data_IF_703788939854
#
_entry.id   IF_703788939854
#
_cell.length_a   1.000
_cell.length_b   1.000
_cell.length_c   1.000
_cell.angle_alpha   90.00
_cell.angle_beta   90.00
_cell.angle_gamma   90.00
#
_symmetry.space_group_name_H-M   'P 1'
#
loop_
_entity.id
_entity.type
_entity.pdbx_description
1 polymer ?
#
# COMPACT_ATOMS: atom_id res chain seq x y z
N UNK A 1 17.43 22.24 -72.32
CA UNK A 1 16.45 22.01 -72.05
C UNK A 1 16.07 20.63 -71.30
N UNK A 2 16.36 20.81 -69.59
CA UNK A 2 16.08 19.21 -68.91
C UNK A 2 15.45 19.69 -67.87
N UNK A 3 14.00 19.54 -67.92
CA UNK A 3 12.95 19.42 -67.26
C UNK A 3 13.04 18.58 -65.92
N UNK A 4 13.94 19.26 -64.63
CA UNK A 4 13.36 18.61 -63.56
C UNK A 4 12.20 18.06 -63.07
N UNK A 5 11.57 17.20 -62.44
CA UNK A 5 10.36 17.34 -62.00
C UNK A 5 10.60 16.81 -60.45
N UNK A 6 10.71 17.75 -59.45
CA UNK A 6 10.67 17.49 -58.31
C UNK A 6 9.62 16.81 -57.22
N UNK A 7 9.58 15.29 -57.05
CA UNK A 7 8.90 14.39 -56.45
C UNK A 7 9.02 15.02 -55.02
N UNK A 8 8.02 16.08 -54.18
CA UNK A 8 8.11 16.01 -52.85
C UNK A 8 7.60 14.83 -51.91
N UNK A 9 7.97 14.11 -51.51
CA UNK A 9 7.52 12.60 -50.71
C UNK A 9 7.55 13.51 -49.29
N UNK A 10 6.31 13.65 -49.02
CA UNK A 10 5.69 13.86 -47.60
C UNK A 10 5.67 12.40 -46.49
N UNK A 11 7.00 13.01 -46.18
CA UNK A 11 7.20 12.20 -44.70
C UNK A 11 6.11 12.50 -43.57
N UNK A 12 5.16 11.43 -43.18
CA UNK A 12 4.41 11.28 -42.26
C UNK A 12 5.00 10.95 -41.19
N UNK A 13 5.56 11.90 -40.22
CA UNK A 13 6.05 11.72 -38.83
C UNK A 13 4.84 10.82 -37.99
N UNK A 14 4.51 9.43 -37.97
CA UNK A 14 3.80 9.16 -36.92
C UNK A 14 4.29 9.29 -35.63
N UNK A 15 3.98 9.80 -34.68
CA UNK A 15 4.45 10.41 -33.32
C UNK A 15 3.91 8.99 -32.85
N UNK A 16 5.19 7.91 -32.77
CA UNK A 16 4.52 6.69 -31.39
C UNK A 16 5.09 7.46 -30.09
N UNK A 17 3.70 7.81 -29.86
CA UNK A 17 3.29 7.66 -28.31
C UNK A 17 4.24 6.63 -27.19
N UNK A 18 5.51 6.28 -27.45
CA UNK A 18 6.06 5.42 -26.49
C UNK A 18 5.80 5.44 -25.31
N UNK A 19 4.83 4.83 -24.80
CA UNK A 19 4.54 4.93 -23.14
C UNK A 19 5.98 4.02 -22.56
N UNK A 20 6.45 5.08 -21.74
CA UNK A 20 7.71 5.37 -21.01
C UNK A 20 7.27 3.63 -20.11
N UNK A 21 8.24 2.90 -21.07
CA UNK A 21 8.59 1.56 -19.91
C UNK A 21 9.27 1.83 -18.73
N UNK A 22 8.04 1.54 -17.52
CA UNK A 22 8.78 1.85 -16.38
C UNK A 22 10.32 0.91 -15.94
N UNK A 23 11.00 1.81 -15.98
CA UNK A 23 12.62 1.38 -15.76
C UNK A 23 13.15 1.01 -14.52
N UNK A 24 11.76 0.95 -13.62
CA UNK A 24 12.16 0.22 -12.25
C UNK A 24 12.30 -1.49 -12.42
N UNK A 25 11.79 -2.18 -13.60
CA UNK A 25 11.75 -3.38 -14.20
C UNK A 25 13.16 -3.68 -14.64
N UNK A 26 13.81 -3.25 -15.15
CA UNK A 26 15.01 -3.51 -15.52
C UNK A 26 16.63 -3.04 -14.86
N UNK A 27 16.46 -2.84 -13.77
CA UNK A 27 17.73 -2.45 -13.11
C UNK A 27 18.37 -3.21 -12.51
N UNK A 28 19.64 -3.77 -13.46
CA UNK A 28 20.55 -4.62 -13.76
C UNK A 28 21.38 -4.48 -11.91
N UNK A 29 21.64 -5.04 -10.90
CA UNK A 29 22.25 -4.87 -9.53
C UNK A 29 24.05 -5.47 -9.60
N UNK A 30 24.81 -4.47 -10.42
CA UNK A 30 25.65 -4.95 -11.07
C UNK A 30 27.12 -4.37 -9.86
N UNK A 31 27.10 -3.00 -9.36
CA UNK A 31 28.05 -2.43 -8.13
C UNK A 31 27.26 -2.78 -6.99
N UNK A 32 28.63 -3.04 -6.50
CA UNK A 32 27.91 -3.18 -4.53
C UNK A 32 27.10 -2.01 -4.05
N UNK A 33 27.28 -0.99 -4.43
CA UNK A 33 26.38 0.33 -4.36
C UNK A 33 25.07 0.58 -5.05
N UNK A 34 25.00 -0.06 -5.80
CA UNK A 34 23.69 -0.83 -6.55
C UNK A 34 23.14 -1.63 -5.84
N UNK A 35 23.44 -2.72 -5.12
CA UNK A 35 23.26 -3.71 -4.31
C UNK A 35 22.78 -2.86 -2.69
N UNK A 36 23.92 -2.02 -2.38
CA UNK A 36 23.15 -1.06 -1.13
C UNK A 36 21.76 -0.35 -1.59
N UNK A 37 22.00 0.61 -2.56
CA UNK A 37 20.80 1.18 -2.68
C UNK A 37 19.31 0.45 -3.12
N UNK A 38 19.33 -0.80 -3.75
CA UNK A 38 18.44 -1.71 -3.88
C UNK A 38 17.98 -1.94 -2.62
N UNK A 39 19.09 -2.41 -1.65
CA UNK A 39 18.82 -3.05 -0.08
C UNK A 39 18.07 -1.97 0.53
N UNK A 40 18.24 -0.99 0.51
CA UNK A 40 17.87 0.44 1.25
C UNK A 40 16.26 0.26 1.08
N UNK A 41 15.71 1.14 -0.26
CA UNK A 41 14.45 0.60 -0.68
C UNK A 41 14.14 -0.47 -0.85
N UNK A 42 14.23 -1.31 -0.75
CA UNK A 42 13.52 -3.19 0.08
C UNK A 42 13.42 -2.68 1.82
N UNK A 43 14.13 -2.55 2.52
CA UNK A 43 13.78 -2.35 3.74
C UNK A 43 13.15 -1.20 3.72
N UNK A 44 12.95 -0.41 3.19
CA UNK A 44 12.11 1.08 3.25
C UNK A 44 10.29 0.57 3.43
N UNK A 45 10.45 0.10 2.27
CA UNK A 45 9.39 -1.10 1.32
C UNK A 45 8.72 -2.16 2.61
N UNK A 46 9.37 -2.75 3.22
CA UNK A 46 8.97 -3.37 4.12
C UNK A 46 8.08 -2.93 5.43
N UNK A 47 8.88 -1.55 5.95
CA UNK A 47 8.22 -0.81 6.91
C UNK A 47 7.15 -0.04 6.04
N UNK A 48 7.40 0.32 5.24
CA UNK A 48 6.09 0.71 4.69
C UNK A 48 4.71 -0.29 3.82
N UNK A 49 5.43 -1.40 4.16
CA UNK A 49 4.19 -2.24 3.70
C UNK A 49 2.90 -2.38 4.80
N UNK A 50 2.76 -2.26 5.85
CA UNK A 50 1.84 -1.82 7.32
C UNK A 50 1.15 -0.76 6.45
N UNK A 51 1.25 0.06 5.32
CA UNK A 51 0.16 1.34 5.66
C UNK A 51 -0.94 0.85 4.36
N UNK A 52 -1.95 0.75 4.94
CA UNK A 52 -3.02 0.78 4.37
C UNK A 52 -3.34 1.54 2.61
N UNK A 53 -3.63 1.80 1.22
CA UNK A 53 -3.79 2.69 0.57
C UNK A 53 -2.49 3.75 0.25
N UNK A 54 -1.28 3.39 0.29
CA UNK A 54 0.07 3.89 -0.49
C UNK A 54 -0.48 2.89 -1.25
N UNK A 55 0.01 4.15 -2.54
CA UNK A 55 0.26 4.38 -3.83
C UNK A 55 1.52 3.91 -4.34
N UNK A 56 2.48 2.92 -4.38
CA UNK A 56 3.70 2.53 -4.59
C UNK A 56 4.12 3.79 -6.09
N UNK A 57 3.48 3.41 -7.03
CA UNK A 57 3.96 4.49 -8.12
C UNK A 57 4.32 6.03 -7.81
N UNK A 58 3.22 6.51 -7.06
CA UNK A 58 3.01 7.99 -6.89
C UNK A 58 4.37 7.96 -5.68
N UNK A 59 4.58 7.07 -4.62
CA UNK A 59 5.60 7.09 -3.95
C UNK A 59 7.19 7.22 -4.86
N UNK A 60 6.85 6.21 -5.79
CA UNK A 60 8.28 6.02 -6.53
C UNK A 60 8.56 7.81 -7.46
N UNK A 61 7.48 7.92 -7.98
CA UNK A 61 7.58 9.45 -8.93
C UNK A 61 7.70 10.53 -7.85
N UNK A 62 7.15 10.52 -6.66
CA UNK A 62 8.00 11.22 -5.21
C UNK A 62 9.57 11.37 -5.28
N UNK A 63 9.78 10.34 -5.01
CA UNK A 63 11.36 9.82 -4.62
C UNK A 63 12.15 10.04 -5.78
N UNK A 64 12.05 10.15 -6.86
CA UNK A 64 12.55 10.30 -8.34
C UNK A 64 12.33 12.10 -8.29
N UNK A 65 11.56 12.53 -7.84
CA UNK A 65 11.30 13.99 -7.83
C UNK A 65 12.27 14.97 -7.08
N UNK A 66 11.99 14.05 -5.47
CA UNK A 66 12.74 14.73 -4.62
C UNK A 66 14.65 14.96 -4.95
N UNK A 67 14.94 13.37 -5.74
CA UNK A 67 16.41 12.80 -5.48
C UNK A 67 17.10 13.33 -6.63
N UNK A 68 16.57 14.45 -7.11
CA UNK A 68 17.38 15.46 -8.57
C UNK A 68 18.06 16.41 -7.85
N UNK A 69 19.38 17.16 -8.58
CA UNK A 69 19.53 17.95 -8.29
C UNK A 69 19.10 19.59 -7.92
N UNK A 70 17.67 19.49 -8.64
CA UNK A 70 16.81 20.70 -8.25
C UNK A 70 15.23 19.96 -8.23
N UNK A 71 15.38 19.93 -6.50
CA UNK A 71 13.46 18.70 -6.55
C UNK A 71 12.52 20.21 -6.86
N UNK A 72 11.70 19.40 -8.09
CA UNK A 72 10.50 20.08 -7.55
C UNK A 72 9.00 19.09 -8.00
N UNK A 73 8.11 19.66 -6.94
CA UNK A 73 7.26 19.22 -6.45
C UNK A 73 5.99 19.23 -7.33
N UNK A 74 5.58 17.76 -8.14
CA UNK A 74 3.95 17.74 -9.05
C UNK A 74 2.71 17.99 -8.53
N UNK A 75 2.92 18.38 -6.87
CA UNK A 75 1.67 18.82 -5.95
C UNK A 75 1.69 20.11 -6.18
N UNK A 76 2.76 21.26 -6.93
CA UNK A 76 2.66 22.61 -7.42
C UNK A 76 3.18 23.45 -6.23
N UNK A 77 3.27 24.84 -6.08
CA UNK A 77 4.09 25.32 -4.79
C UNK A 77 3.10 25.28 -3.62
N UNK A 78 1.48 25.44 -3.92
CA UNK A 78 0.50 25.65 -3.23
C UNK A 78 0.50 24.62 -1.86
N UNK A 79 0.75 23.07 -2.35
CA UNK A 79 1.10 22.72 -1.61
C UNK A 79 1.55 22.41 -0.54
N UNK A 80 0.94 22.44 0.91
CA UNK A 80 1.42 21.81 1.89
C UNK A 80 1.40 20.38 2.33
N UNK A 81 2.51 19.51 1.77
CA UNK A 81 2.97 18.80 1.89
C UNK A 81 3.06 18.11 3.47
N UNK A 82 3.09 18.79 4.89
CA UNK A 82 2.92 18.67 5.95
C UNK A 82 1.69 17.87 6.26
N UNK A 83 0.78 18.81 5.89
CA UNK A 83 -0.31 18.93 5.86
C UNK A 83 -1.32 17.14 5.13
N UNK A 84 -0.74 17.02 4.26
CA UNK A 84 -0.82 16.39 3.16
C UNK A 84 -1.05 14.68 4.08
N UNK A 85 0.50 14.80 4.51
CA UNK A 85 1.19 13.45 5.51
C UNK A 85 -0.04 13.51 6.83
N UNK A 86 -0.16 14.30 7.43
CA UNK A 86 -0.67 14.50 8.61
C UNK A 86 -2.20 13.83 8.55
N UNK A 87 -2.64 14.47 7.45
CA UNK A 87 -4.44 14.16 6.72
C UNK A 87 -4.32 12.22 6.58
N UNK A 88 -3.33 12.19 5.50
CA UNK A 88 -3.44 10.61 5.69
C UNK A 88 -2.62 10.09 6.79
N UNK A 89 -1.90 10.59 8.04
CA UNK A 89 -2.20 9.80 9.33
C UNK A 89 -2.95 9.53 9.75
N UNK A 90 -4.01 10.45 10.09
CA UNK A 90 -5.19 10.29 11.08
C UNK A 90 -6.37 9.59 10.08
N UNK A 91 -6.21 9.74 9.12
CA UNK A 91 -7.19 8.83 8.00
C UNK A 91 -6.57 6.77 8.57
N UNK A 92 -5.07 7.17 8.64
CA UNK A 92 -4.95 5.80 8.91
C UNK A 92 -5.06 5.44 10.45
N UNK A 93 -4.88 6.26 10.99
CA UNK A 93 -5.52 6.16 12.66
C UNK A 93 -6.77 5.61 12.72
N UNK A 94 -7.50 6.15 12.13
CA UNK A 94 -9.44 6.26 12.36
C UNK A 94 -9.64 5.29 11.61
N UNK A 95 -9.27 4.53 10.25
CA UNK A 95 -9.77 3.00 9.53
C UNK A 95 -8.85 2.25 10.60
N UNK A 96 -7.92 2.13 11.57
CA UNK A 96 -7.12 0.88 12.25
C UNK A 96 -8.05 0.88 13.45
N UNK A 97 -8.16 1.82 13.91
CA UNK A 97 -9.74 2.21 15.36
C UNK A 97 -11.05 1.84 14.82
N UNK A 98 -11.81 1.72 13.59
CA UNK A 98 -12.83 1.21 13.00
C UNK A 98 -12.43 -0.45 13.48
N UNK A 99 -11.39 -0.80 12.36
CA UNK A 99 -11.21 -2.29 12.26
C UNK A 99 -11.07 -2.87 13.66
N UNK A 100 -10.38 -2.09 14.45
CA UNK A 100 -9.92 -2.62 15.96
C UNK A 100 -11.53 -3.00 16.40
N UNK A 101 -12.29 -1.71 16.45
CA UNK A 101 -14.01 -2.10 16.88
C UNK A 101 -14.83 -3.15 16.03
N UNK A 102 -15.20 -3.05 14.86
CA UNK A 102 -15.64 -4.06 13.87
C UNK A 102 -15.29 -5.44 14.64
N UNK A 103 -13.60 -5.70 14.86
CA UNK A 103 -12.43 -7.26 15.01
C UNK A 103 -13.21 -7.63 17.00
N UNK A 104 -13.21 -6.15 17.69
CA UNK A 104 -13.87 -6.38 19.06
C UNK A 104 -15.44 -6.84 19.06
N UNK A 105 -16.38 -6.04 17.87
CA UNK A 105 -17.87 -6.66 18.29
C UNK A 105 -17.80 -7.96 17.61
N UNK A 106 -17.39 -8.24 16.74
CA UNK A 106 -17.41 -9.51 16.35
C UNK A 106 -16.82 -10.62 17.45
N UNK A 107 -15.74 -10.72 17.81
CA UNK A 107 -15.03 -11.39 18.24
C UNK A 107 -16.40 -11.55 19.95
N UNK A 108 -16.59 -10.27 20.38
CA UNK A 108 -17.62 -10.68 21.62
C UNK A 108 -19.00 -11.57 21.07
N UNK A 109 -19.54 -11.22 19.78
CA UNK A 109 -20.78 -12.20 19.30
C UNK A 109 -20.16 -13.30 18.92
N UNK A 110 -18.91 -13.87 18.71
CA UNK A 110 -18.57 -15.19 18.54
C UNK A 110 -18.34 -15.41 19.88
N UNK A 111 -17.85 -14.90 20.91
CA UNK A 111 -17.39 -15.50 21.89
C UNK A 111 -18.90 -15.95 22.92
N UNK A 112 -19.85 -14.90 22.95
CA UNK A 112 -21.27 -15.17 22.90
C UNK A 112 -21.80 -16.32 22.88
N UNK A 113 -21.95 -16.57 21.13
CA UNK A 113 -22.48 -17.50 20.33
C UNK A 113 -22.08 -19.11 21.19
N UNK A 114 -20.49 -18.85 21.29
CA UNK A 114 -19.66 -20.36 21.92
C UNK A 114 -20.83 -20.83 23.28
N UNK A 115 -20.42 -19.40 24.32
CA UNK A 115 -20.99 -19.57 25.58
C UNK A 115 -22.10 -19.83 25.62
N UNK A 116 -23.15 -19.91 24.80
CA UNK A 116 -24.60 -20.25 24.88
C UNK A 116 -24.99 -21.59 24.15
N UNK A 117 -23.89 -21.96 23.21
CA UNK A 117 -23.68 -23.45 22.62
C UNK A 117 -23.26 -24.09 23.26
N UNK A 118 -22.44 -23.95 24.37
CA UNK A 118 -21.27 -24.40 25.39
C UNK A 118 -22.43 -24.77 26.83
N UNK A 119 -23.47 -23.97 26.88
CA UNK A 119 -24.16 -24.23 28.20
C UNK A 119 -25.50 -25.19 28.01
N UNK A 120 -25.39 -25.29 26.67
CA UNK A 120 -26.38 -26.54 26.00
C UNK A 120 -25.95 -28.12 26.16
N UNK A 121 -24.56 -28.45 25.89
CA UNK A 121 -23.74 -29.23 26.17
C UNK A 121 -23.83 -30.60 27.36
N UNK A 122 -23.82 -31.33 27.12
CA UNK A 122 -23.79 -32.52 28.81
C UNK A 122 -23.03 -32.43 29.64
N UNK A 123 -23.09 -31.99 30.71
CA UNK A 123 -22.24 -31.71 31.66
C UNK A 123 -21.70 -30.93 31.90
N UNK A 124 -22.03 -29.89 30.91
CA UNK A 124 -21.50 -28.37 31.05
C UNK A 124 -22.31 -28.10 32.80
N UNK A 125 -21.92 -27.09 33.47
CA UNK A 125 -22.16 -26.52 34.62
C UNK A 125 -21.99 -24.91 34.13
N UNK A 126 -23.24 -24.04 34.47
CA UNK A 126 -23.28 -22.63 34.46
C UNK A 126 -23.36 -22.09 35.52
N UNK A 127 -22.47 -21.23 36.72
CA UNK A 127 -22.34 -20.65 37.72
C UNK A 127 -22.94 -19.23 37.65
N UNK A 128 -23.26 -18.71 38.36
CA UNK A 128 -24.12 -16.98 38.48
C UNK A 128 -23.13 -16.39 38.31
N UNK A 129 -22.32 -16.41 37.70
CA UNK A 129 -20.73 -15.52 37.28
C UNK A 129 -20.50 -15.70 35.84
N UNK A 130 -21.36 -16.89 35.43
CA UNK A 130 -21.32 -17.29 33.84
C UNK A 130 -20.45 -17.90 33.89
N UNK A 131 -18.97 -18.44 34.52
CA UNK A 131 -17.78 -19.72 34.50
C UNK A 131 -18.82 -20.80 33.67
N UNK A 132 -18.84 -21.30 33.22
CA UNK A 132 -18.86 -22.56 32.58
C UNK A 132 -17.60 -23.62 32.58
N UNK A 133 -18.15 -24.99 32.97
CA UNK A 133 -17.13 -25.93 33.63
C UNK A 133 -17.83 -27.13 32.97
N UNK A 134 -17.08 -28.23 32.88
CA UNK A 134 -17.46 -29.52 32.97
C UNK A 134 -15.78 -30.48 33.97
N UNK A 135 -17.14 -31.45 34.44
CA UNK A 135 -15.80 -32.49 34.94
C UNK A 135 -15.71 -33.58 34.66
N UNK A 136 -14.20 -33.50 33.71
CA UNK A 136 -13.52 -34.58 33.30
C UNK A 136 -13.23 -36.10 33.76
N UNK A 137 -12.79 -35.90 35.04
CA UNK A 137 -12.61 -37.32 35.98
C UNK A 137 -12.79 -36.46 37.54
N UNK A 138 -13.68 -37.30 38.33
CA UNK A 138 -13.49 -37.26 39.40
C UNK A 138 -12.41 -38.18 40.77
#
# INVERSE_FOLDING_TARGET
MNKFAIVLAGTVMLAACGGEKDKSADVELKSEDQKASYALGFRSAEQMSAMENLDLDAMVAGLRDGFGDEPESRLGEDADMDQLIRDYQTRMMEARQKKMEEQAQANLEEGQAFLDENADKDGVEVTDSGLQYQVLES
#
